data_IF_747237614464
#
_entry.id   IF_747237614464
#
_cell.length_a   1.000
_cell.length_b   1.000
_cell.length_c   1.000
_cell.angle_alpha   90.00
_cell.angle_beta   90.00
_cell.angle_gamma   90.00
#
_symmetry.space_group_name_H-M   'P 1'
#
loop_
_entity.id
_entity.type
_entity.pdbx_description
1 polymer ?
#
# COMPACT_ATOMS: atom_id res chain seq x y z
N UNK A 1 3.34 4.76 -7.62
CA UNK A 1 2.07 5.48 -7.14
C UNK A 1 1.45 5.71 -5.87
N UNK A 2 1.79 6.88 -4.90
CA UNK A 2 1.39 7.43 -3.51
C UNK A 2 0.48 7.98 -3.67
N UNK A 3 -0.34 7.72 -2.32
CA UNK A 3 -1.54 8.05 -2.06
C UNK A 3 -1.75 8.30 -0.31
N UNK A 4 -2.41 8.76 0.00
CA UNK A 4 -3.10 8.58 1.57
C UNK A 4 -3.25 6.99 1.40
N UNK A 5 -4.39 6.79 1.07
CA UNK A 5 -4.96 5.81 1.12
C UNK A 5 -4.66 4.66 -0.38
N UNK A 6 -4.04 3.60 -0.59
CA UNK A 6 -3.73 2.62 -1.26
C UNK A 6 -4.69 2.01 -1.60
N UNK A 7 -6.01 1.45 -0.58
CA UNK A 7 -6.65 0.60 -0.66
C UNK A 7 -7.69 1.00 -1.25
N UNK A 8 -7.59 1.45 -2.79
CA UNK A 8 -9.17 2.30 -3.44
C UNK A 8 -8.68 1.82 -4.57
N UNK A 9 -10.37 1.79 -5.30
CA UNK A 9 -10.57 1.33 -6.69
C UNK A 9 -9.28 1.96 -7.57
N UNK A 10 -9.28 3.19 -7.56
CA UNK A 10 -8.77 3.94 -8.89
C UNK A 10 -7.24 3.89 -8.38
N UNK A 11 -6.35 3.67 -7.56
CA UNK A 11 -5.23 2.85 -7.17
C UNK A 11 -4.73 1.88 -7.68
N UNK A 12 -5.77 0.76 -7.75
CA UNK A 12 -5.63 -0.86 -8.28
C UNK A 12 -6.13 -0.63 -9.93
N UNK A 13 -7.01 -0.11 -10.08
CA UNK A 13 -7.25 -0.09 -11.79
C UNK A 13 -5.55 1.33 -12.60
N UNK A 14 -4.98 2.01 -11.10
CA UNK A 14 -3.83 2.83 -11.57
C UNK A 14 -2.79 1.59 -11.74
N UNK A 15 -2.43 1.24 -10.45
CA UNK A 15 -1.42 0.07 -10.90
C UNK A 15 -1.25 -0.58 -11.94
N UNK A 16 -2.81 -1.50 -12.61
CA UNK A 16 -2.76 -2.16 -13.38
C UNK A 16 -2.93 -1.40 -14.74
N UNK A 17 -3.18 -0.40 -14.75
CA UNK A 17 -2.94 0.41 -15.98
C UNK A 17 -1.32 0.48 -16.34
N UNK A 18 -0.74 0.87 -15.75
CA UNK A 18 1.12 0.45 -15.52
C UNK A 18 1.93 -0.33 -15.63
N UNK A 19 1.38 -1.59 -15.00
CA UNK A 19 1.67 -2.59 -14.95
C UNK A 19 1.17 -3.06 -16.88
N UNK A 20 0.25 -2.92 -17.31
CA UNK A 20 -0.22 -3.84 -18.42
C UNK A 20 0.76 -2.17 -19.77
N UNK A 21 1.05 -1.54 -19.59
CA UNK A 21 2.02 -0.33 -20.33
C UNK A 21 3.00 -0.74 -20.17
N UNK A 22 3.48 -1.11 -19.12
CA UNK A 22 5.38 -1.22 -18.39
C UNK A 22 5.71 -2.25 -17.98
N UNK A 23 5.82 -3.62 -18.78
CA UNK A 23 5.39 -4.80 -17.72
C UNK A 23 6.75 -5.17 -17.31
N UNK A 24 7.69 -4.44 -17.34
CA UNK A 24 9.45 -4.52 -16.76
C UNK A 24 9.80 -3.26 -16.15
N UNK A 25 8.61 -2.22 -15.37
CA UNK A 25 8.87 -1.09 -14.58
C UNK A 25 8.86 -1.69 -13.20
N UNK A 26 9.34 -1.56 -12.24
CA UNK A 26 9.64 -1.73 -10.83
C UNK A 26 8.10 -0.52 -10.66
N UNK A 27 7.27 -0.88 -9.53
CA UNK A 27 6.37 -0.28 -9.46
C UNK A 27 6.27 -0.15 -8.07
N UNK A 28 6.36 1.11 -7.42
CA UNK A 28 5.93 1.13 -5.64
C UNK A 28 4.84 1.80 -5.79
N UNK A 29 3.64 0.87 -4.75
CA UNK A 29 2.22 1.20 -4.70
C UNK A 29 2.04 1.40 -3.08
N UNK A 30 1.45 2.48 -3.13
CA UNK A 30 1.19 2.77 -1.41
C UNK A 30 -0.07 3.48 -1.35
N UNK A 31 -0.33 4.60 -0.15
CA UNK A 31 0.03 3.77 1.22
C UNK A 31 -0.96 2.62 1.64
N UNK A 32 -0.65 1.68 2.28
CA UNK A 32 -1.27 0.66 3.03
C UNK A 32 -0.54 0.81 4.24
N UNK A 33 -2.01 -0.43 5.14
CA UNK A 33 -1.81 -0.76 6.41
C UNK A 33 -2.35 -1.73 6.84
N UNK A 34 -2.49 -3.21 6.38
CA UNK A 34 -3.33 -4.16 6.02
C UNK A 34 -3.06 -5.09 5.64
N UNK A 35 -3.00 -6.49 5.63
CA UNK A 35 -2.64 -7.62 4.39
C UNK A 35 -3.69 -7.60 3.93
N UNK A 36 -4.86 -7.04 3.64
CA UNK A 36 -5.75 -7.38 2.69
C UNK A 36 -5.21 -6.65 1.10
N UNK A 37 -5.12 -5.16 1.86
CA UNK A 37 -5.08 -4.24 1.11
C UNK A 37 -3.53 -4.64 0.41
N UNK A 38 -2.43 -4.75 1.24
CA UNK A 38 -0.94 -5.53 0.43
C UNK A 38 -1.26 -6.51 -0.53
N UNK A 39 -2.07 -7.34 -0.24
CA UNK A 39 -2.30 -8.38 -1.12
C UNK A 39 -2.88 -7.47 -2.78
N UNK A 40 -3.95 -6.99 -2.56
CA UNK A 40 -4.38 -6.65 -3.63
C UNK A 40 -3.69 -5.42 -4.77
N UNK A 41 -2.93 -4.80 -3.55
CA UNK A 41 -2.16 -4.08 -4.81
C UNK A 41 -0.81 -5.15 -5.29
N UNK A 42 -0.60 -6.03 -4.87
CA UNK A 42 0.63 -7.21 -5.39
C UNK A 42 -0.28 -7.62 -6.42
N UNK A 43 -1.35 -8.48 -6.21
CA UNK A 43 -2.11 -8.95 -7.54
C UNK A 43 -2.31 -7.64 -8.64
N UNK A 44 -2.53 -6.65 -8.28
CA UNK A 44 -2.93 -5.54 -9.21
C UNK A 44 -1.08 -5.83 -9.85
N UNK A 45 0.03 -6.03 -9.75
CA UNK A 45 0.86 -5.62 -10.38
C UNK A 45 2.28 -5.02 -9.72
N UNK A 46 2.26 -4.80 -8.28
CA UNK A 46 3.22 -3.70 -7.55
C UNK A 46 4.17 -4.54 -7.45
N UNK A 47 5.17 -4.15 -7.63
CA UNK A 47 6.79 -5.18 -7.00
C UNK A 47 6.54 -5.02 -5.51
N UNK A 48 6.74 -3.42 -5.39
CA UNK A 48 6.54 -3.05 -4.00
C UNK A 48 5.62 -2.06 -3.18
N UNK A 49 5.52 -2.56 -1.86
CA UNK A 49 4.02 -1.92 -0.98
C UNK A 49 4.90 -0.83 -0.01
N UNK A 50 4.61 0.39 -0.33
CA UNK A 50 5.16 1.16 0.65
C UNK A 50 3.73 1.16 2.12
N UNK A 51 4.51 0.81 3.34
CA UNK A 51 3.38 0.51 4.43
C UNK A 51 3.50 1.81 5.31
N UNK A 52 1.99 2.21 5.39
CA UNK A 52 2.29 3.34 6.92
C UNK A 52 1.02 4.22 6.52
N UNK A 53 0.10 4.23 7.19
CA UNK A 53 -1.23 5.40 7.38
C UNK A 53 -0.97 6.16 9.08
N UNK A 54 -1.02 6.94 8.84
CA UNK A 54 -0.92 7.57 10.65
C UNK A 54 0.49 8.03 11.09
N UNK A 55 1.41 7.01 10.48
CA UNK A 55 2.57 7.33 11.47
C UNK A 55 3.89 8.77 11.10
N UNK A 56 3.64 8.93 10.38
CA UNK A 56 4.65 9.90 9.97
C UNK A 56 4.75 11.30 10.93
N UNK A 57 5.76 11.69 11.33
CA UNK A 57 6.08 12.62 12.63
C UNK A 57 5.16 13.76 12.38
N UNK A 58 4.88 14.53 11.51
CA UNK A 58 4.20 15.66 10.72
C UNK A 58 2.46 15.06 10.56
N UNK A 59 2.16 14.17 10.31
CA UNK A 59 0.80 13.31 9.90
C UNK A 59 -0.40 13.74 10.86
N UNK A 60 -0.85 14.33 10.58
CA UNK A 60 -2.23 14.85 11.41
C UNK A 60 -3.65 13.83 10.96
N UNK A 61 -3.25 12.93 10.18
CA UNK A 61 -4.31 11.93 9.93
C UNK A 61 -5.21 11.17 11.37
N UNK A 62 -4.56 10.51 12.16
CA UNK A 62 -4.57 9.99 13.33
C UNK A 62 -5.66 11.41 14.23
N UNK A 63 -5.07 12.10 14.05
CA UNK A 63 -5.74 13.29 15.44
C UNK A 63 -7.38 13.84 14.48
N UNK A 64 -6.96 14.20 13.07
CA UNK A 64 -8.28 14.72 12.18
C UNK A 64 -8.89 13.72 12.06
N UNK A 65 -8.79 12.95 11.34
CA UNK A 65 -9.63 11.74 10.80
C UNK A 65 -9.69 10.67 11.60
N UNK A 66 -9.29 10.47 12.71
CA UNK A 66 -9.48 9.15 13.43
C UNK A 66 -8.71 7.80 12.81
N UNK A 67 -8.06 8.12 11.80
CA UNK A 67 -7.37 6.69 10.40
C UNK A 67 -6.08 6.47 11.50
N UNK A 68 -6.07 5.57 11.30
CA UNK A 68 -3.98 4.65 11.29
C UNK A 68 -3.94 3.30 11.90
N UNK A 69 -2.54 2.97 11.95
CA UNK A 69 -2.39 1.65 12.40
C UNK A 69 -0.95 2.00 12.99
N UNK A 70 -0.71 1.17 14.28
CA UNK A 70 0.65 1.33 14.60
C UNK A 70 1.49 0.64 14.15
N UNK A 71 2.86 1.26 13.51
CA UNK A 71 3.53 0.91 12.40
C UNK A 71 4.18 -0.47 12.83
N UNK A 72 4.13 -0.64 13.85
CA UNK A 72 4.98 -2.03 14.00
C UNK A 72 3.83 -3.02 13.69
N UNK A 73 2.86 -3.10 14.29
CA UNK A 73 1.62 -4.06 13.53
C UNK A 73 1.00 -4.06 11.97
N UNK A 74 1.35 -2.69 11.55
CA UNK A 74 1.43 -2.37 10.05
C UNK A 74 2.24 -2.57 9.16
N UNK A 75 3.43 -3.12 9.40
CA UNK A 75 4.54 -3.41 8.79
C UNK A 75 4.37 -5.03 9.06
N UNK A 76 4.91 -5.48 10.49
CA UNK A 76 4.13 -6.98 10.41
C UNK A 76 3.20 -7.87 9.51
N UNK A 77 2.00 -7.42 9.73
CA UNK A 77 0.91 -7.28 9.24
C UNK A 77 1.14 -7.98 7.52
N UNK A 78 1.40 -6.41 6.67
CA UNK A 78 1.80 -6.43 5.40
C UNK A 78 2.90 -7.21 4.94
N UNK A 79 3.90 -7.38 5.87
CA UNK A 79 4.96 -8.14 5.27
C UNK A 79 4.59 -9.41 4.96
N UNK A 80 3.90 -9.91 6.56
CA UNK A 80 3.55 -11.32 6.82
C UNK A 80 2.65 -12.19 5.37
N UNK A 81 2.01 -10.97 4.61
CA UNK A 81 1.36 -11.84 3.37
C UNK A 81 1.74 -11.11 2.38
N UNK A 82 2.86 -10.38 2.22
CA UNK A 82 3.82 -9.53 0.74
C UNK A 82 4.74 -11.15 0.76
N UNK A 83 5.26 -11.63 1.81
CA UNK A 83 6.15 -13.06 1.68
C UNK A 83 5.57 -14.38 1.33
N UNK A 84 4.77 -14.06 1.42
CA UNK A 84 3.90 -15.34 0.33
C UNK A 84 3.84 -15.22 -1.28
N UNK A 85 4.28 -14.01 -1.46
CA UNK A 85 4.88 -13.73 -3.02
C UNK A 85 6.08 -13.89 -3.69
N UNK A 86 6.81 -13.37 -2.36
CA UNK A 86 8.38 -13.69 -3.16
C UNK A 86 8.94 -12.91 -1.45
#
# INVERSE_FOLDING_TARGET
IDTAHGHSKGVIEKVQEIRSKFPELAIIAGNVATAQATKELIEAGADIVKVGIGPGSICTTRVVAGVGVPQLTAVYDCATVAKEYG
#
